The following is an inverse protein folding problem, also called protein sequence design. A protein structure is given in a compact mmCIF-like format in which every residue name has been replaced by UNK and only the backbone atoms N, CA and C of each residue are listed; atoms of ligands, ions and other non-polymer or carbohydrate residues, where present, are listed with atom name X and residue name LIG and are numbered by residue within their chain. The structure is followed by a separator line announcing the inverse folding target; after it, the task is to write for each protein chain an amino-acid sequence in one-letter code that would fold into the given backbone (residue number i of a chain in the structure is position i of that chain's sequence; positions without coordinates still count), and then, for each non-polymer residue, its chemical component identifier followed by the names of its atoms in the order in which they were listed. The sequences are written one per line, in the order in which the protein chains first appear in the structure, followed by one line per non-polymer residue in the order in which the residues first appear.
data_IF_171418518117
#
_entry.id   IF_171418518117
#
_cell.length_a   1.000
_cell.length_b   1.000
_cell.length_c   1.000
_cell.angle_alpha   90.00
_cell.angle_beta   90.00
_cell.angle_gamma   90.00
#
_symmetry.space_group_name_H-M   'P 1'
#
loop_
_entity.id
_entity.type
_entity.pdbx_description
1 polymer ?
#
# COMPACT_ATOMS: atom_id res chain seq x y z
N UNK A 1 -13.39 20.34 -40.32
CA UNK A 1 -12.34 19.38 -40.34
C UNK A 1 -12.77 18.72 -38.94
N UNK A 2 -13.63 17.41 -38.92
CA UNK A 2 -14.22 16.60 -38.10
C UNK A 2 -13.16 16.44 -36.96
N UNK A 3 -13.01 16.66 -35.83
CA UNK A 3 -12.37 16.00 -34.85
C UNK A 3 -12.86 14.59 -34.72
N UNK A 4 -12.18 13.61 -35.56
CA UNK A 4 -11.83 12.32 -35.40
C UNK A 4 -11.55 11.35 -33.84
N UNK A 5 -12.57 12.27 -33.19
CA UNK A 5 -11.75 12.20 -31.52
C UNK A 5 -10.92 11.11 -31.75
N UNK A 6 -9.49 11.30 -30.89
CA UNK A 6 -8.82 10.01 -30.60
C UNK A 6 -9.57 9.37 -29.59
N UNK A 7 -9.82 8.07 -29.93
CA UNK A 7 -9.73 7.81 -28.29
C UNK A 7 -9.07 6.85 -27.86
N UNK A 8 -8.47 7.72 -26.62
CA UNK A 8 -7.58 7.50 -25.79
C UNK A 8 -8.01 6.16 -25.00
N UNK A 9 -8.34 4.75 -25.42
CA UNK A 9 -8.36 3.92 -24.54
C UNK A 9 -7.10 3.85 -23.63
N UNK A 10 -7.29 4.36 -22.64
CA UNK A 10 -6.12 4.30 -21.56
C UNK A 10 -6.53 2.77 -20.88
N UNK A 11 -5.72 1.96 -21.72
CA UNK A 11 -5.37 0.32 -20.87
C UNK A 11 -4.70 0.24 -19.68
N UNK A 12 -5.11 0.40 -18.52
CA UNK A 12 -4.57 0.20 -17.28
C UNK A 12 -4.20 -1.31 -17.16
N UNK A 13 -2.82 -1.51 -17.54
CA UNK A 13 -2.14 -2.71 -16.63
C UNK A 13 -2.20 -2.65 -15.50
N UNK A 14 -3.41 -2.96 -14.67
CA UNK A 14 -2.78 -3.20 -13.24
C UNK A 14 -1.92 -4.71 -13.19
N UNK A 15 -0.34 -4.51 -12.32
CA UNK A 15 -0.05 -5.47 -11.59
C UNK A 15 -0.88 -5.90 -10.16
N UNK A 16 -1.63 -6.26 -9.65
CA UNK A 16 -2.16 -6.29 -8.47
C UNK A 16 -1.91 -7.71 -7.73
N UNK A 17 -0.85 -7.76 -7.15
CA UNK A 17 -0.20 -8.55 -6.32
C UNK A 17 0.82 -7.83 -4.92
N UNK A 18 -0.07 -7.90 -4.18
CA UNK A 18 0.34 -7.24 -2.32
C UNK A 18 1.66 -8.22 -2.57
N UNK A 19 2.75 -8.13 -2.06
CA UNK A 19 3.67 -8.65 -1.75
C UNK A 19 4.12 -8.48 -0.07
N UNK A 20 4.49 -9.46 0.85
CA UNK A 20 4.56 -9.57 1.96
C UNK A 20 5.70 -9.40 2.68
N UNK A 21 6.59 -8.69 2.93
CA UNK A 21 7.97 -8.42 3.76
C UNK A 21 7.61 -8.71 5.51
N UNK A 22 7.77 -10.03 5.99
CA UNK A 22 8.17 -10.02 7.20
C UNK A 22 9.41 -9.81 7.91
N UNK A 23 9.66 -8.92 9.13
CA UNK A 23 10.09 -9.17 10.05
C UNK A 23 10.96 -10.83 10.32
N UNK A 24 12.22 -11.02 10.12
CA UNK A 24 13.10 -12.38 10.28
C UNK A 24 13.45 -12.98 9.31
N UNK A 25 12.09 -12.59 8.15
CA UNK A 25 12.10 -13.61 7.07
C UNK A 25 12.96 -13.05 5.92
N UNK A 26 11.83 -12.81 4.66
CA UNK A 26 12.24 -12.08 3.38
C UNK A 26 12.25 -10.44 4.06
N UNK A 27 13.87 -10.31 3.85
CA UNK A 27 14.02 -8.37 4.49
C UNK A 27 13.91 -7.69 2.96
N UNK A 28 13.99 -8.11 1.59
CA UNK A 28 14.10 -7.64 0.53
C UNK A 28 13.29 -8.49 -0.79
N UNK A 29 12.43 -7.89 -0.95
CA UNK A 29 11.58 -8.32 -2.51
C UNK A 29 11.11 -7.32 -3.18
N UNK A 30 11.26 -7.75 -4.31
CA UNK A 30 10.62 -7.10 -6.00
C UNK A 30 9.47 -7.66 -6.18
N UNK A 31 8.94 -6.44 -6.74
CA UNK A 31 7.65 -6.80 -7.66
C UNK A 31 7.65 -7.39 -9.31
N UNK A 32 7.15 -7.99 -9.94
CA UNK A 32 7.38 -8.31 -10.98
C UNK A 32 7.50 -7.48 -11.74
N UNK A 33 8.19 -7.86 -13.30
CA UNK A 33 9.18 -6.84 -13.95
C UNK A 33 7.63 -6.10 -14.84
N UNK A 34 7.68 -4.90 -15.01
CA UNK A 34 6.56 -4.56 -15.66
C UNK A 34 7.40 -3.58 -16.96
N UNK A 35 6.62 -4.28 -17.82
CA UNK A 35 6.79 -3.90 -19.81
C UNK A 35 6.00 -2.47 -19.95
N UNK A 36 6.54 -1.48 -20.27
CA UNK A 36 6.15 -0.19 -20.95
C UNK A 36 6.86 -0.12 -21.59
N UNK A 37 7.45 -0.59 -22.71
CA UNK A 37 7.97 -0.46 -24.28
C UNK A 37 6.81 0.00 -24.85
N UNK A 38 5.60 -0.79 -25.41
CA UNK A 38 4.56 0.12 -25.80
C UNK A 38 3.83 1.02 -25.75
N UNK A 39 3.82 1.59 -24.56
CA UNK A 39 2.75 2.51 -23.65
C UNK A 39 3.57 4.20 -24.09
N UNK A 40 2.74 5.10 -24.37
CA UNK A 40 3.50 6.24 -24.61
C UNK A 40 3.60 6.75 -23.20
N UNK A 41 2.98 7.22 -22.19
CA UNK A 41 3.29 6.89 -20.86
C UNK A 41 2.90 6.28 -19.63
N UNK A 42 3.95 6.24 -18.83
CA UNK A 42 3.78 5.40 -17.50
C UNK A 42 4.04 6.01 -16.36
N UNK A 43 2.94 5.53 -15.40
CA UNK A 43 2.85 5.86 -13.98
C UNK A 43 3.07 4.80 -13.29
N UNK A 44 3.96 4.51 -12.51
CA UNK A 44 3.80 3.42 -11.06
C UNK A 44 3.14 3.65 -9.67
N UNK A 45 1.88 3.41 -9.45
CA UNK A 45 1.69 3.37 -8.14
C UNK A 45 2.37 2.85 -7.22
N UNK A 46 3.17 3.25 -6.27
CA UNK A 46 3.45 2.20 -5.08
C UNK A 46 2.41 2.30 -3.81
N UNK A 47 2.14 1.52 -2.94
CA UNK A 47 1.57 1.19 -1.38
C UNK A 47 2.93 0.71 -0.78
N UNK A 48 2.83 1.12 0.19
CA UNK A 48 3.57 0.74 1.25
C UNK A 48 2.50 0.48 2.38
N UNK A 49 2.36 -0.60 3.37
CA UNK A 49 1.40 -0.58 4.47
C UNK A 49 1.91 -1.57 5.47
N UNK A 50 2.33 -0.93 6.56
CA UNK A 50 2.71 -1.48 7.80
C UNK A 50 1.68 -2.12 8.63
N UNK A 51 2.10 -3.36 9.18
CA UNK A 51 1.37 -4.70 9.62
C UNK A 51 1.74 -4.91 10.62
N UNK A 52 2.04 -4.54 11.61
CA UNK A 52 3.24 -4.74 12.88
C UNK A 52 2.96 -3.90 14.06
N UNK A 53 2.54 -3.91 15.01
CA UNK A 53 2.62 -2.80 16.31
C UNK A 53 4.12 -2.67 16.77
N UNK A 54 4.79 -2.84 15.86
CA UNK A 54 6.56 -2.48 16.19
C UNK A 54 6.65 -1.04 15.65
N UNK A 55 8.30 -0.70 16.64
CA UNK A 55 8.59 0.38 15.84
C UNK A 55 9.45 0.44 14.64
N UNK A 56 9.14 1.34 13.91
CA UNK A 56 9.70 1.18 12.68
C UNK A 56 10.35 2.31 12.11
N UNK A 57 11.42 1.91 11.62
CA UNK A 57 12.08 3.30 11.06
C UNK A 57 12.45 3.43 9.90
N UNK A 58 11.61 3.05 9.08
CA UNK A 58 10.87 3.46 7.16
C UNK A 58 11.63 2.27 6.54
N UNK A 59 11.16 1.78 5.54
CA UNK A 59 11.43 0.42 4.23
C UNK A 59 12.29 2.01 3.67
N UNK A 60 13.31 0.69 2.48
CA UNK A 60 13.90 2.21 1.59
C UNK A 60 12.79 1.43 0.15
N UNK A 61 12.53 1.92 -0.54
CA UNK A 61 11.93 1.43 -1.49
C UNK A 61 12.69 2.14 -2.83
N UNK A 62 12.58 1.46 -3.81
CA UNK A 62 13.82 1.46 -5.30
C UNK A 62 13.16 0.97 -5.99
N UNK A 63 12.84 2.06 -6.85
CA UNK A 63 12.54 1.98 -8.22
C UNK A 63 13.88 1.77 -9.53
N UNK A 64 13.35 1.03 -10.01
CA UNK A 64 14.75 0.49 -11.25
C UNK A 64 13.72 0.26 -12.57
N UNK A 65 14.56 0.66 -13.40
CA UNK A 65 14.34 0.85 -14.85
C UNK A 65 15.48 0.41 -15.70
N UNK A 66 15.01 0.18 -17.08
CA UNK A 66 15.84 -0.48 -17.82
C UNK A 66 15.28 -0.04 -19.45
N UNK A 67 16.17 0.34 -20.20
CA UNK A 67 15.94 1.06 -21.68
C UNK A 67 16.14 -0.23 -22.35
N UNK A 68 15.93 -1.43 -22.07
CA UNK A 68 16.23 -2.51 -23.48
C UNK A 68 14.72 -3.47 -22.74
N UNK A 69 14.10 -3.60 -24.13
CA UNK A 69 12.45 -4.02 -24.47
C UNK A 69 12.85 -5.63 -24.17
N UNK A 70 14.08 -6.63 -23.83
CA UNK A 70 14.31 -7.84 -23.53
C UNK A 70 15.43 -8.00 -22.81
N UNK A 71 16.04 -8.93 -22.74
CA UNK A 71 17.38 -9.06 -21.65
C UNK A 71 17.71 -8.43 -20.58
N UNK A 72 18.97 -9.18 -19.72
CA UNK A 72 18.81 -8.64 -18.21
C UNK A 72 19.72 -7.65 -18.50
N UNK A 73 19.10 -6.55 -19.13
CA UNK A 73 20.25 -5.56 -19.69
C UNK A 73 20.17 -4.44 -18.48
N UNK A 74 21.50 -4.53 -17.77
CA UNK A 74 21.84 -2.53 -16.66
C UNK A 74 20.27 -2.75 -16.40
N UNK A 75 19.77 -2.76 -15.25
CA UNK A 75 19.00 -1.75 -14.16
C UNK A 75 19.97 -0.64 -13.57
N UNK A 76 19.42 -0.12 -14.39
CA UNK A 76 19.51 1.20 -12.98
C UNK A 76 18.72 1.94 -12.08
N UNK A 77 19.24 1.94 -10.91
CA UNK A 77 18.30 2.82 -9.93
C UNK A 77 17.94 4.06 -10.64
N UNK A 78 16.45 4.32 -10.68
CA UNK A 78 15.72 5.65 -10.82
C UNK A 78 15.81 6.64 -9.81
N UNK A 79 15.13 5.84 -8.73
CA UNK A 79 14.94 7.32 -7.71
C UNK A 79 14.61 5.96 -6.45
N UNK A 80 14.70 6.35 -5.22
CA UNK A 80 14.44 5.67 -3.77
C UNK A 80 14.17 6.72 -3.02
N UNK A 81 12.86 5.87 -2.32
CA UNK A 81 11.83 6.55 -1.63
C UNK A 81 11.79 5.88 0.15
N UNK A 82 11.67 6.35 0.92
CA UNK A 82 11.59 5.90 2.30
C UNK A 82 10.39 6.54 2.90
N UNK A 83 9.61 5.05 3.33
CA UNK A 83 8.20 5.55 4.18
C UNK A 83 8.49 5.72 5.64
N UNK A 84 7.40 6.73 6.20
CA UNK A 84 7.87 7.23 7.41
C UNK A 84 8.32 6.03 8.66
N UNK A 85 9.14 7.22 9.35
CA UNK A 85 9.34 6.58 10.50
C UNK A 85 7.81 6.42 11.33
N UNK A 86 7.58 5.32 12.07
CA UNK A 86 5.77 5.52 12.59
C UNK A 86 6.26 3.87 13.62
N UNK A 87 4.84 3.94 14.95
CA UNK A 87 4.85 2.87 15.45
C UNK A 87 3.12 2.89 15.05
N UNK A 88 2.95 1.54 14.09
CA UNK A 88 1.70 1.41 14.15
C UNK A 88 0.98 1.19 15.48
N UNK A 89 -0.37 1.19 15.44
CA UNK A 89 -1.43 0.22 16.11
C UNK A 89 -2.01 -0.45 15.32
N UNK A 90 -2.45 -2.30 15.84
CA UNK A 90 -3.29 -2.99 15.14
C UNK A 90 -4.96 -2.99 16.10
N UNK A 91 -5.47 -2.85 15.44
CA UNK A 91 -7.05 -3.44 16.10
C UNK A 91 -7.72 -4.49 15.44
N UNK A 92 -8.01 -5.49 16.06
CA UNK A 92 -8.67 -6.75 15.94
C UNK A 92 -10.44 -6.00 15.32
N UNK A 93 -10.88 -6.89 14.53
CA UNK A 93 -12.37 -6.36 14.25
C UNK A 93 -13.03 -7.48 14.99
N UNK A 94 -14.65 -6.70 15.29
CA UNK A 94 -15.62 -7.28 16.59
C UNK A 94 -16.03 -8.48 16.11
N UNK A 95 -16.09 -8.09 14.71
CA UNK A 95 -17.77 -9.50 13.68
C UNK A 95 -16.88 -9.71 12.53
N UNK A 96 -17.16 -10.56 11.65
CA UNK A 96 -17.00 -11.05 10.45
C UNK A 96 -17.92 -9.28 9.28
N UNK A 97 -17.15 -9.14 8.77
CA UNK A 97 -17.36 -7.74 8.25
C UNK A 97 -17.63 -8.40 6.61
N UNK A 98 -18.85 -8.06 6.59
CA UNK A 98 -19.23 -8.45 4.67
C UNK A 98 -18.43 -7.55 3.36
N UNK A 99 -18.20 -8.09 2.41
CA UNK A 99 -18.06 -7.43 1.20
C UNK A 99 -19.05 -6.03 0.79
N UNK A 100 -18.73 -4.88 0.38
CA UNK A 100 -18.99 -3.66 0.47
C UNK A 100 -19.46 -3.11 1.89
N UNK A 101 -19.31 -3.58 2.73
CA UNK A 101 -19.75 -2.93 4.28
C UNK A 101 -19.22 -1.58 4.26
N UNK A 102 -19.24 -0.54 4.89
CA UNK A 102 -18.99 0.66 5.11
C UNK A 102 -18.59 1.12 6.46
N UNK A 103 -19.45 0.19 7.16
CA UNK A 103 -19.53 0.35 9.14
C UNK A 103 -18.69 -0.79 9.33
N UNK A 104 -17.17 -0.72 9.81
CA UNK A 104 -16.56 -1.71 10.16
C UNK A 104 -16.61 -2.07 11.94
N UNK A 105 -16.95 -3.21 12.29
CA UNK A 105 -16.88 -3.10 13.90
C UNK A 105 -15.33 -3.60 14.54
N UNK A 106 -15.07 -2.99 15.32
CA UNK A 106 -13.75 -3.25 15.75
C UNK A 106 -13.88 -3.29 17.40
N UNK A 107 -12.84 -4.23 17.91
CA UNK A 107 -13.11 -5.02 19.32
C UNK A 107 -12.66 -3.45 20.04
N UNK A 108 -11.82 -2.76 19.79
CA UNK A 108 -11.51 -2.08 21.12
C UNK A 108 -11.70 0.09 20.54
N UNK A 109 -12.15 0.42 19.78
CA UNK A 109 -11.89 1.79 19.20
C UNK A 109 -11.76 2.73 20.39
N UNK A 110 -12.25 3.03 21.95
CA UNK A 110 -11.86 3.85 22.72
C UNK A 110 -10.53 3.99 22.78
N UNK A 111 -9.73 4.74 21.58
CA UNK A 111 -8.05 5.45 21.89
C UNK A 111 -7.43 4.75 20.82
N UNK A 112 -8.07 4.06 20.13
CA UNK A 112 -6.71 3.02 19.31
C UNK A 112 -6.83 3.85 17.20
N UNK A 113 -8.21 3.95 17.32
CA UNK A 113 -8.40 4.70 15.71
C UNK A 113 -8.84 6.06 15.51
N UNK A 114 -7.88 7.24 16.18
CA UNK A 114 -8.59 8.83 16.22
C UNK A 114 -7.31 9.15 14.96
N UNK A 115 -7.57 7.92 13.92
CA UNK A 115 -6.73 8.63 12.37
C UNK A 115 -7.94 9.38 11.35
N UNK A 116 -9.08 9.97 11.54
CA UNK A 116 -9.96 10.49 10.77
C UNK A 116 -9.22 11.25 9.44
N UNK A 117 -10.13 10.93 8.48
CA UNK A 117 -9.48 11.45 7.05
C UNK A 117 -8.60 10.70 6.56
N UNK A 118 -7.81 9.99 6.79
CA UNK A 118 -6.44 8.91 6.52
C UNK A 118 -6.50 7.44 6.17
N UNK A 119 -5.75 7.13 5.42
CA UNK A 119 -6.17 5.75 5.13
C UNK A 119 -5.42 5.18 6.48
N UNK A 120 -5.68 3.91 6.11
CA UNK A 120 -5.83 2.49 7.27
C UNK A 120 -5.49 1.29 6.05
N UNK A 121 -4.45 0.44 6.63
CA UNK A 121 -4.45 -0.70 6.13
C UNK A 121 -5.29 -1.51 7.09
N UNK A 122 -6.57 -2.76 6.02
CA UNK A 122 -6.88 -3.95 6.55
C UNK A 122 -5.78 -5.38 5.88
N UNK A 123 -5.15 -5.29 7.06
CA UNK A 123 -4.26 -6.81 6.73
C UNK A 123 -5.88 -7.97 7.13
N UNK A 124 -5.62 -9.18 5.87
CA UNK A 124 -5.72 -10.19 5.76
C UNK A 124 -4.70 -11.37 6.06
N UNK A 125 -4.90 -12.45 6.50
CA UNK A 125 -3.75 -13.64 6.49
C UNK A 125 -3.25 -14.04 5.05
N UNK A 126 -4.63 -14.13 3.93
CA UNK A 126 -4.49 -13.97 2.60
C UNK A 126 -3.73 -12.80 1.58
N UNK A 127 -2.58 -12.94 2.02
CA UNK A 127 -2.50 -11.21 0.69
C UNK A 127 -3.35 -10.68 0.31
N UNK A 128 -3.70 -11.27 -0.91
CA UNK A 128 -4.35 -10.91 -1.86
C UNK A 128 -6.03 -10.42 -1.51
N UNK A 129 -6.41 -10.16 -0.19
CA UNK A 129 -7.54 -9.91 0.48
C UNK A 129 -7.41 -9.10 1.42
N UNK A 130 -5.59 -8.58 1.30
CA UNK A 130 -5.74 -7.20 2.02
C UNK A 130 -6.27 -5.91 1.35
N UNK A 131 -6.21 -4.48 2.19
CA UNK A 131 -7.18 -3.88 1.37
C UNK A 131 -6.70 -2.50 2.09
N UNK A 132 -6.70 -1.25 1.30
CA UNK A 132 -6.44 -0.02 1.86
C UNK A 132 -7.61 0.85 1.83
N UNK A 133 -7.95 1.32 2.88
CA UNK A 133 -9.09 2.13 3.31
C UNK A 133 -9.05 3.48 3.59
N UNK A 134 -10.21 4.17 3.32
CA UNK A 134 -9.99 5.47 3.56
C UNK A 134 -10.80 5.62 4.75
N UNK A 135 -10.47 6.39 6.10
CA UNK A 135 -11.14 6.25 6.78
C UNK A 135 -12.10 7.57 7.02
N UNK A 136 -13.30 7.55 7.11
CA UNK A 136 -14.22 9.08 7.23
C UNK A 136 -14.83 9.16 8.48
N UNK A 137 -15.07 8.46 9.68
CA UNK A 137 -15.48 8.47 10.53
C UNK A 137 -14.44 7.88 11.97
N UNK A 138 -14.93 7.77 13.13
CA UNK A 138 -14.35 7.43 14.45
C UNK A 138 -15.29 7.42 14.76
N UNK A 139 -16.20 6.38 15.10
CA UNK A 139 -17.67 6.32 16.29
C UNK A 139 -17.15 5.63 17.73
N UNK A 140 -17.22 6.19 18.86
CA UNK A 140 -16.93 6.24 19.90
C UNK A 140 -17.20 4.92 20.28
N UNK A 141 -18.26 4.43 19.78
CA UNK A 141 -19.12 3.09 19.87
C UNK A 141 -18.56 1.71 19.00
N UNK A 142 -17.63 1.73 19.39
CA UNK A 142 -16.57 0.17 18.73
C UNK A 142 -17.02 -0.01 16.67
N UNK A 143 -16.72 1.07 16.05
CA UNK A 143 -16.79 1.41 14.57
C UNK A 143 -15.95 2.21 14.50
N UNK A 144 -15.57 1.86 13.02
CA UNK A 144 -14.85 2.62 12.26
C UNK A 144 -15.78 2.90 10.91
N UNK A 145 -16.15 3.96 10.11
CA UNK A 145 -16.54 4.31 8.95
C UNK A 145 -15.19 4.47 7.37
N UNK A 146 -15.39 3.70 6.29
CA UNK A 146 -15.00 4.03 5.53
C UNK A 146 -15.60 4.51 4.13
N UNK A 147 -14.76 5.13 3.24
CA UNK A 147 -15.71 5.96 2.17
C UNK A 147 -16.48 5.44 0.88
N UNK A 148 -15.66 3.91 0.91
CA UNK A 148 -16.15 3.08 -0.31
C UNK A 148 -16.10 1.86 0.04
N UNK A 149 -16.23 1.22 0.94
CA UNK A 149 -16.53 0.11 1.61
C UNK A 149 -15.45 -1.11 1.32
N UNK A 150 -15.19 -1.97 2.13
CA UNK A 150 -14.29 -3.06 1.92
C UNK A 150 -14.67 -4.04 0.75
N UNK A 151 -13.49 -4.28 -0.48
CA UNK A 151 -13.61 -5.78 -1.41
C UNK A 151 -14.11 -6.97 -1.39
N UNK A 152 -13.42 -7.14 -0.37
CA UNK A 152 -13.13 -8.78 0.21
C UNK A 152 -13.56 -9.00 1.60
N UNK A 153 -14.69 -10.04 2.18
CA UNK A 153 -14.91 -10.22 3.64
C UNK A 153 -13.55 -10.09 4.55
N UNK A 154 -13.59 -9.66 5.73
CA UNK A 154 -12.43 -9.92 6.82
C UNK A 154 -13.16 -10.13 7.96
N UNK A 155 -12.69 -11.22 8.50
CA UNK A 155 -13.04 -12.27 9.35
C UNK A 155 -12.10 -12.07 10.96
N UNK A 156 -12.78 -12.10 11.86
CA UNK A 156 -11.97 -11.91 13.16
C UNK A 156 -10.51 -12.39 12.92
N UNK A 157 -10.59 -13.66 12.51
CA UNK A 157 -9.20 -14.62 13.10
C UNK A 157 -8.38 -14.68 11.93
N UNK A 158 -8.87 -13.77 10.87
CA UNK A 158 -7.75 -13.73 9.58
C UNK A 158 -7.59 -12.53 9.37
N UNK A 159 -7.96 -11.73 10.41
CA UNK A 159 -8.00 -9.92 9.70
C UNK A 159 -7.54 -8.85 10.96
N UNK A 160 -6.88 -7.77 10.49
CA UNK A 160 -6.28 -6.62 11.65
C UNK A 160 -6.20 -5.37 11.20
N UNK A 161 -7.16 -4.47 11.86
CA UNK A 161 -6.99 -3.24 11.16
C UNK A 161 -5.57 -2.26 11.85
N UNK A 162 -4.55 -2.09 10.73
CA UNK A 162 -3.60 -1.12 11.12
C UNK A 162 -3.73 0.24 10.55
N UNK A 163 -3.41 1.38 11.52
CA UNK A 163 -3.47 2.99 11.35
C UNK A 163 -2.35 3.23 12.26
N UNK A 164 -1.84 4.37 12.27
CA UNK A 164 -0.89 5.03 13.35
C UNK A 164 -2.13 6.05 14.12
N UNK A 165 -2.15 6.17 15.37
CA UNK A 165 -2.26 6.75 16.60
C UNK A 165 -1.80 8.29 16.37
N UNK A 166 -2.01 9.23 15.79
CA UNK A 166 -1.07 10.94 15.99
C UNK A 166 -2.43 11.64 16.40
N UNK A 167 -2.04 12.28 17.53
CA UNK A 167 -3.23 13.28 18.16
C UNK A 167 -3.62 14.04 16.79
N UNK A 168 -4.57 14.39 16.53
CA UNK A 168 -5.55 15.01 15.52
C UNK A 168 -5.07 15.81 14.76
N UNK A 169 -4.97 16.23 13.75
CA UNK A 169 -4.69 17.34 12.55
C UNK A 169 -2.41 17.53 13.01
N UNK A 170 -1.89 17.06 13.44
CA UNK A 170 -0.40 17.68 13.34
C UNK A 170 0.12 16.13 12.86
N UNK A 171 0.06 15.41 12.19
CA UNK A 171 0.73 14.09 11.80
C UNK A 171 0.42 13.99 10.15
N UNK A 172 1.71 13.93 9.66
CA UNK A 172 1.91 13.41 8.23
C UNK A 172 2.11 11.59 8.63
N UNK A 173 2.59 11.43 9.53
CA UNK A 173 2.55 9.95 9.89
C UNK A 173 1.40 9.17 9.38
N UNK A 174 1.39 8.09 8.69
CA UNK A 174 0.14 7.10 8.55
C UNK A 174 0.73 5.86 8.33
N UNK A 175 -0.01 5.03 8.57
CA UNK A 175 0.40 3.22 8.38
C UNK A 175 0.68 2.81 7.14
N UNK A 176 -0.13 3.77 6.33
CA UNK A 176 0.32 3.08 4.45
C UNK A 176 0.42 4.75 3.95
N UNK A 177 1.53 4.36 3.27
CA UNK A 177 2.31 5.18 2.17
C UNK A 177 2.13 5.47 0.78
N UNK A 178 1.56 6.23 0.02
CA UNK A 178 1.28 6.05 -1.33
C UNK A 178 2.08 6.89 -1.93
N UNK A 179 2.50 6.43 -3.65
CA UNK A 179 3.60 7.25 -4.32
C UNK A 179 3.01 7.04 -5.54
N UNK A 180 2.75 8.25 -6.74
CA UNK A 180 2.93 8.22 -8.11
C UNK A 180 3.46 8.60 -9.00
N UNK A 181 4.73 7.92 -9.17
CA UNK A 181 5.70 7.86 -9.72
C UNK A 181 5.85 7.72 -11.45
N UNK A 182 6.16 9.44 -12.12
CA UNK A 182 5.95 9.10 -13.70
C UNK A 182 6.97 8.37 -14.10
N UNK A 183 7.24 7.75 -15.23
CA UNK A 183 8.45 7.05 -15.09
C UNK A 183 8.90 7.63 -16.88
N UNK A 184 9.87 7.82 -17.11
CA UNK A 184 10.34 8.75 -18.35
C UNK A 184 10.04 8.03 -19.54
N UNK A 185 9.30 8.45 -20.74
CA UNK A 185 8.98 7.69 -21.91
C UNK A 185 9.85 6.79 -22.83
N UNK A 186 11.42 7.18 -22.43
CA UNK A 186 12.13 6.32 -22.82
C UNK A 186 12.71 5.18 -22.49
N UNK A 187 11.96 4.61 -20.70
CA UNK A 187 12.47 3.80 -20.33
C UNK A 187 11.32 2.76 -20.85
N UNK A 188 11.89 0.97 -21.38
CA UNK A 188 11.28 0.08 -21.68
C UNK A 188 10.50 -1.23 -20.45
N UNK A 189 11.12 -1.04 -19.12
CA UNK A 189 10.98 -1.92 -18.08
C UNK A 189 11.17 -1.05 -16.99
N UNK A 190 10.01 -1.23 -16.03
CA UNK A 190 10.53 -1.06 -14.71
C UNK A 190 9.89 -1.94 -13.70
N UNK A 191 10.74 -2.49 -12.54
CA UNK A 191 10.63 -2.85 -10.68
C UNK A 191 10.86 -1.99 -10.03
N UNK A 192 10.01 -2.32 -9.01
CA UNK A 192 10.14 -2.24 -7.51
C UNK A 192 11.07 -2.89 -6.29
N UNK A 193 11.63 -2.48 -5.58
CA UNK A 193 12.50 -3.48 -4.89
C UNK A 193 11.93 -2.49 -3.48
N UNK A 194 11.48 -3.60 -2.49
CA UNK A 194 11.03 -2.86 -1.23
C UNK A 194 12.41 -3.47 -0.34
N UNK A 195 13.08 -2.82 0.20
CA UNK A 195 14.45 -3.05 1.29
C UNK A 195 13.66 -2.66 2.72
N UNK A 196 13.44 -3.36 3.77
CA UNK A 196 13.23 -3.59 4.82
C UNK A 196 14.03 -3.48 6.31
N UNK A 197 15.06 -3.91 5.47
CA UNK A 197 16.76 -3.83 6.39
C UNK A 197 17.02 -2.48 6.75
N UNK A 198 15.91 -1.23 5.36
CA UNK A 198 16.72 0.00 6.17
C UNK A 198 16.99 0.17 7.37
N UNK A 199 15.43 -0.38 8.21
CA UNK A 199 15.40 -0.46 9.56
C UNK A 199 15.99 -1.42 10.25
N UNK A 200 16.79 -1.26 11.44
CA UNK A 200 17.72 -2.14 12.11
C UNK A 200 16.56 -3.11 13.13
N UNK A 201 15.65 -1.98 13.55
CA UNK A 201 14.67 -3.00 14.66
C UNK A 201 13.00 -4.03 13.41
N UNK A 202 13.24 -3.43 12.28
CA UNK A 202 11.93 -3.99 11.77
C UNK A 202 10.62 -4.31 11.71
N UNK A 203 9.91 -3.74 11.19
CA UNK A 203 8.55 -4.29 11.20
C UNK A 203 7.72 -5.01 9.87
N UNK A 204 6.94 -5.84 10.41
CA UNK A 204 6.08 -6.89 8.89
C UNK A 204 5.54 -5.28 8.28
N UNK A 205 5.46 -6.07 6.49
CA UNK A 205 4.77 -4.70 5.97
C UNK A 205 4.65 -5.27 4.52
N UNK A 206 3.82 -4.41 3.64
CA UNK A 206 3.22 -5.02 2.49
C UNK A 206 3.73 -3.88 1.18
N UNK A 207 4.33 -4.26 0.52
CA UNK A 207 4.21 -3.29 -0.76
C UNK A 207 3.48 -3.51 -2.01
N UNK A 208 2.73 -2.79 -2.39
CA UNK A 208 1.78 -2.58 -3.96
C UNK A 208 2.69 -2.00 -5.02
N UNK A 209 2.33 -2.58 -6.21
CA UNK A 209 2.64 -1.83 -7.39
C UNK A 209 2.11 -2.39 -8.41
#
# INVERSE_FOLDING_TARGET
MANTGFAWAAAWTVLDAAIALTQGGTITDQSAEIDCSTVFSTTVFIDWCLAEAAAHDGTEIIVLIASGASDDDMWTKYLTLKTNAVTPIGLAFAATEAIGQTVLTTADPAGGLDHLGKFIFIEHDTPASCEIAYQVTDNASNSITVLDGISHEQTIAASDIWSVDVANGAGTASAVNQWAIAIPDSVSRVKVIFNNWFDTTGANGYGRV
#
